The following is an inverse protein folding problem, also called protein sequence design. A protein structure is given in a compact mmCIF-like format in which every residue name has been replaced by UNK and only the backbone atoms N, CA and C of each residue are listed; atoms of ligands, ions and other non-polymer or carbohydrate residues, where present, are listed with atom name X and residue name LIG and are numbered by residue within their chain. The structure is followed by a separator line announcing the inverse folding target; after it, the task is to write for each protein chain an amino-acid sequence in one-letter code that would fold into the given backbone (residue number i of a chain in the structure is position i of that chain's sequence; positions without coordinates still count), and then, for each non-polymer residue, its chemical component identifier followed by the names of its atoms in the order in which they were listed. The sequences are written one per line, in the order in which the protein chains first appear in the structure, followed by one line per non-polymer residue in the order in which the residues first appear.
data_IF_690905653040
#
_entry.id   IF_690905653040
#
_cell.length_a   1.000
_cell.length_b   1.000
_cell.length_c   1.000
_cell.angle_alpha   90.00
_cell.angle_beta   90.00
_cell.angle_gamma   90.00
#
_symmetry.space_group_name_H-M   'P 1'
#
loop_
_entity.id
_entity.type
_entity.pdbx_description
1 polymer ?
#
# COMPACT_ATOMS: atom_id res chain seq x y z
N UNK A 1 -2.43 -78.69 19.52
CA UNK A 1 -2.30 -78.13 21.07
C UNK A 1 -3.12 -76.74 21.32
N UNK A 2 -2.67 -75.86 20.87
CA UNK A 2 -2.84 -74.16 21.41
C UNK A 2 -4.69 -74.05 20.79
N UNK A 3 -4.77 -73.92 19.43
CA UNK A 3 -6.17 -74.02 18.38
C UNK A 3 -6.82 -74.85 19.29
N UNK A 4 -6.63 -76.37 19.75
CA UNK A 4 -8.00 -76.88 20.00
C UNK A 4 -7.78 -76.62 21.71
N UNK A 5 -7.31 -76.20 22.42
CA UNK A 5 -7.58 -75.38 23.54
C UNK A 5 -8.20 -74.27 23.66
N UNK A 6 -8.24 -73.69 22.33
CA UNK A 6 -8.94 -72.13 22.28
C UNK A 6 -10.28 -73.03 21.99
N UNK A 7 -10.51 -73.67 20.75
CA UNK A 7 -11.71 -74.15 20.48
C UNK A 7 -12.82 -74.64 21.99
N UNK A 8 -12.20 -75.39 22.76
CA UNK A 8 -12.10 -76.42 23.85
C UNK A 8 -12.76 -75.55 24.85
N UNK A 9 -11.82 -74.22 25.40
CA UNK A 9 -11.94 -73.54 26.44
C UNK A 9 -12.95 -72.89 26.34
N UNK A 10 -13.24 -72.09 24.85
CA UNK A 10 -13.66 -71.55 24.64
C UNK A 10 -13.89 -70.16 25.28
N UNK A 11 -12.43 -69.20 25.55
CA UNK A 11 -12.20 -68.08 26.59
C UNK A 11 -13.17 -67.01 26.25
N UNK A 12 -13.77 -65.99 26.71
CA UNK A 12 -14.24 -64.76 26.80
C UNK A 12 -13.23 -63.73 25.65
N UNK A 13 -12.14 -63.74 26.14
CA UNK A 13 -11.29 -63.23 24.78
C UNK A 13 -10.28 -64.54 24.45
N UNK A 14 -9.74 -64.47 23.28
CA UNK A 14 -9.11 -65.49 22.48
C UNK A 14 -7.49 -64.90 22.68
N UNK A 15 -7.09 -63.51 22.54
CA UNK A 15 -6.05 -63.12 22.28
C UNK A 15 -5.19 -63.34 23.69
N UNK A 16 -5.69 -63.07 25.02
CA UNK A 16 -5.22 -62.98 26.19
C UNK A 16 -4.74 -64.36 26.57
N UNK A 17 -6.13 -65.77 26.04
CA UNK A 17 -5.64 -66.82 26.64
C UNK A 17 -4.72 -67.08 25.25
N UNK A 18 -4.54 -67.23 24.20
CA UNK A 18 -3.28 -67.69 23.52
C UNK A 18 -1.97 -67.09 23.87
N UNK A 19 -2.04 -65.49 24.73
CA UNK A 19 -0.90 -65.38 25.00
C UNK A 19 -0.20 -66.11 26.50
N UNK A 20 -1.01 -65.93 27.15
CA UNK A 20 -1.00 -66.67 28.42
C UNK A 20 -0.43 -68.44 28.51
N UNK A 21 -1.05 -69.17 27.27
CA UNK A 21 -0.81 -70.23 27.18
C UNK A 21 0.52 -70.27 26.29
N UNK A 22 0.80 -69.46 25.23
CA UNK A 22 2.61 -69.25 24.65
C UNK A 22 3.00 -69.33 25.55
N UNK A 23 3.29 -68.67 26.69
CA UNK A 23 3.97 -68.34 27.72
C UNK A 23 4.39 -69.29 28.39
N UNK A 24 3.35 -70.46 28.99
CA UNK A 24 3.40 -71.07 29.65
C UNK A 24 3.63 -72.24 28.75
N UNK A 25 4.01 -72.43 27.49
CA UNK A 25 5.08 -73.46 26.18
C UNK A 25 6.40 -72.95 26.40
N UNK A 26 6.46 -71.94 26.50
CA UNK A 26 8.00 -71.36 26.49
C UNK A 26 8.61 -71.31 27.84
N UNK A 27 8.12 -71.39 29.17
CA UNK A 27 8.32 -71.65 30.30
C UNK A 27 8.70 -73.32 30.51
N UNK A 28 7.57 -74.03 30.32
CA UNK A 28 7.77 -75.41 29.96
C UNK A 28 9.06 -76.22 29.07
N UNK A 29 9.04 -75.22 28.15
CA UNK A 29 10.36 -75.47 26.99
C UNK A 29 11.97 -75.66 27.35
N UNK A 30 12.03 -74.01 28.25
CA UNK A 30 13.27 -73.72 28.68
C UNK A 30 13.60 -74.38 29.68
N UNK A 31 12.62 -75.14 30.94
CA UNK A 31 12.79 -76.33 31.75
C UNK A 31 13.23 -77.38 31.60
N UNK A 32 12.68 -78.00 30.31
CA UNK A 32 13.17 -79.36 29.79
C UNK A 32 14.48 -78.93 28.78
N UNK A 33 14.87 -78.26 28.14
CA UNK A 33 15.97 -77.61 27.73
C UNK A 33 17.37 -77.91 28.97
N UNK A 34 17.13 -77.47 30.23
CA UNK A 34 17.46 -77.06 31.28
C UNK A 34 18.06 -78.66 31.90
N UNK A 35 17.33 -79.93 31.36
CA UNK A 35 17.24 -81.20 32.11
C UNK A 35 17.27 -82.27 30.56
N UNK A 36 17.59 -82.15 29.43
CA UNK A 36 17.88 -82.44 28.78
C UNK A 36 18.22 -81.99 27.17
N UNK A 37 20.19 -81.47 27.43
CA UNK A 37 20.02 -80.21 26.27
C UNK A 37 20.50 -81.00 24.75
N UNK A 38 20.33 -82.39 24.56
CA UNK A 38 20.67 -82.90 23.03
C UNK A 38 19.06 -83.11 22.35
N UNK A 39 17.72 -83.12 22.85
CA UNK A 39 16.64 -82.89 22.13
C UNK A 39 16.21 -81.58 22.08
N UNK A 40 15.94 -81.38 20.35
CA UNK A 40 15.38 -80.17 20.38
C UNK A 40 13.95 -79.93 19.79
N UNK A 41 13.17 -81.07 20.29
CA UNK A 41 11.39 -81.22 20.08
C UNK A 41 10.86 -81.48 21.56
N UNK A 42 10.13 -80.50 21.78
CA UNK A 42 9.27 -80.90 22.98
C UNK A 42 7.67 -81.62 22.02
N UNK A 43 7.88 -83.11 22.52
CA UNK A 43 6.59 -83.46 22.34
C UNK A 43 5.64 -83.21 22.45
N UNK A 44 4.44 -82.35 21.70
CA UNK A 44 3.63 -81.65 22.16
C UNK A 44 2.39 -82.36 21.49
N UNK A 45 1.85 -82.99 22.42
CA UNK A 45 0.50 -83.99 22.76
C UNK A 45 -0.77 -82.70 22.25
N UNK A 46 -1.74 -83.03 21.04
CA UNK A 46 -2.69 -82.18 21.08
C UNK A 46 -3.55 -81.58 21.86
N UNK A 47 -3.69 -82.57 23.55
CA UNK A 47 -4.65 -82.56 24.37
C UNK A 47 -4.09 -81.83 26.04
N UNK A 48 -2.66 -81.04 25.55
CA UNK A 48 -1.96 -80.97 26.58
C UNK A 48 -2.81 -79.38 27.15
N UNK A 49 -3.19 -78.98 26.28
CA UNK A 49 -3.87 -77.47 27.17
C UNK A 49 -5.75 -77.39 26.93
N UNK A 50 -6.12 -78.62 27.58
CA UNK A 50 -7.29 -79.11 28.22
C UNK A 50 -7.31 -79.30 29.39
N UNK A 51 -8.16 -79.33 30.01
CA UNK A 51 -8.55 -79.72 31.42
C UNK A 51 -8.88 -81.28 31.70
N UNK A 52 -8.42 -81.14 32.59
CA UNK A 52 -8.58 -83.14 33.06
C UNK A 52 -9.46 -84.05 32.86
N UNK A 53 -10.58 -83.27 33.74
CA UNK A 53 -12.31 -83.15 33.66
C UNK A 53 -12.81 -83.87 32.15
N UNK A 54 -12.89 -82.23 32.04
CA UNK A 54 -13.32 -82.02 30.12
C UNK A 54 -12.12 -83.54 29.15
N UNK A 55 -11.15 -83.55 29.73
CA UNK A 55 -10.34 -84.59 28.63
C UNK A 55 -11.30 -85.85 29.42
N UNK A 56 -11.10 -86.48 30.35
CA UNK A 56 -11.64 -87.40 30.69
C UNK A 56 -13.41 -87.52 30.36
N UNK A 57 -14.17 -86.35 30.06
CA UNK A 57 -15.78 -86.67 29.66
C UNK A 57 -15.15 -86.95 28.20
N UNK A 58 -14.11 -86.27 27.63
CA UNK A 58 -14.03 -86.72 26.05
C UNK A 58 -13.72 -87.80 25.42
N UNK A 59 -12.39 -88.40 26.53
CA UNK A 59 -11.86 -89.88 26.20
C UNK A 59 -13.16 -90.65 26.46
N UNK A 60 -14.38 -90.76 27.19
CA UNK A 60 -15.44 -91.49 27.56
C UNK A 60 -16.62 -91.51 26.17
N UNK A 61 -16.75 -90.08 25.73
CA UNK A 61 -17.65 -89.56 24.85
C UNK A 61 -17.05 -90.71 23.38
N UNK A 62 -15.84 -89.82 23.43
CA UNK A 62 -15.23 -90.45 22.04
C UNK A 62 -14.84 -91.96 21.87
N UNK A 63 -14.76 -92.72 23.01
CA UNK A 63 -14.76 -94.06 23.09
C UNK A 63 -15.91 -95.46 22.84
N UNK A 64 -17.51 -94.37 23.73
CA UNK A 64 -18.04 -95.08 23.49
C UNK A 64 -18.44 -94.88 21.81
N UNK A 65 -18.64 -93.39 21.12
CA UNK A 65 -18.81 -93.62 19.95
C UNK A 65 -18.73 -93.73 18.33
N UNK A 66 -17.00 -93.99 18.86
CA UNK A 66 -15.90 -94.67 17.77
C UNK A 66 -16.52 -96.25 18.23
N UNK A 67 -16.46 -96.99 19.53
CA UNK A 67 -17.10 -98.47 19.30
C UNK A 67 -18.46 -98.79 18.50
N UNK A 68 -19.61 -97.21 18.51
CA UNK A 68 -20.94 -97.16 17.97
C UNK A 68 -20.68 -97.07 16.31
N UNK A 69 -19.75 -95.96 16.19
CA UNK A 69 -19.99 -95.70 14.50
C UNK A 69 -18.57 -97.04 13.69
N UNK A 70 -17.95 -97.51 14.34
CA UNK A 70 -16.97 -98.15 13.41
C UNK A 70 -17.53 -100.14 14.31
N UNK A 71 -18.87 -100.18 14.87
CA UNK A 71 -19.23 -101.86 15.34
C UNK A 71 -18.10 -102.36 15.59
N UNK A 72 -17.33 -102.36 16.18
CA UNK A 72 -15.55 -102.90 16.43
C UNK A 72 -16.42 -104.59 17.18
N UNK A 73 -17.38 -104.61 17.58
CA UNK A 73 -17.56 -106.60 17.91
C UNK A 73 -17.28 -107.37 16.28
N UNK A 74 -17.64 -106.51 15.12
CA UNK A 74 -17.49 -107.65 13.79
C UNK A 74 -16.06 -108.19 13.54
N UNK A 75 -15.11 -107.26 14.43
CA UNK A 75 -14.09 -108.44 14.17
C UNK A 75 -12.37 -108.10 12.75
N UNK A 76 -13.59 -107.20 11.95
CA UNK A 76 -12.49 -106.61 11.03
C UNK A 76 -12.39 -104.94 10.81
N UNK A 77 -11.48 -105.01 11.52
CA UNK A 77 -10.65 -103.71 11.89
C UNK A 77 -9.78 -103.25 10.84
N UNK A 78 -10.51 -102.39 9.72
CA UNK A 78 -9.53 -101.27 8.57
C UNK A 78 -8.58 -101.20 9.13
N UNK A 79 -7.28 -101.42 8.78
CA UNK A 79 -5.83 -101.32 8.65
C UNK A 79 -5.78 -99.43 9.14
N UNK A 80 -5.16 -99.61 10.01
CA UNK A 80 -5.02 -98.10 11.01
C UNK A 80 -4.44 -97.23 9.55
N UNK A 81 -3.88 -97.22 9.09
CA UNK A 81 -3.06 -96.77 7.77
C UNK A 81 -4.17 -96.05 6.46
N UNK A 82 -5.48 -96.67 6.50
CA UNK A 82 -6.41 -96.32 6.00
C UNK A 82 -7.42 -94.95 6.67
N UNK A 83 -7.29 -95.25 7.66
CA UNK A 83 -8.07 -94.01 8.51
C UNK A 83 -7.24 -92.66 8.72
N UNK A 84 -5.84 -93.14 8.81
CA UNK A 84 -4.67 -92.02 8.53
C UNK A 84 -5.16 -91.43 7.34
N UNK A 85 -5.03 -92.30 6.12
CA UNK A 85 -5.34 -91.52 4.82
C UNK A 85 -6.35 -90.77 4.52
N UNK A 86 -7.70 -91.40 5.01
CA UNK A 86 -8.80 -90.87 5.39
C UNK A 86 -8.93 -89.10 5.50
N UNK A 87 -8.57 -89.38 7.14
CA UNK A 87 -8.08 -88.48 7.31
C UNK A 87 -7.34 -87.46 6.96
N UNK A 88 -6.36 -87.60 6.57
CA UNK A 88 -5.50 -86.47 5.67
C UNK A 88 -5.99 -86.14 4.54
N UNK A 89 -6.78 -87.22 3.72
CA UNK A 89 -7.60 -86.29 2.35
C UNK A 89 -8.36 -85.29 3.12
N UNK A 90 -9.11 -85.43 3.93
CA UNK A 90 -10.11 -84.64 4.62
C UNK A 90 -9.53 -83.04 4.92
N UNK A 91 -8.73 -83.72 6.47
CA UNK A 91 -7.94 -82.60 6.74
C UNK A 91 -7.63 -81.64 5.52
N UNK A 92 -6.49 -81.60 4.65
CA UNK A 92 -5.77 -81.05 3.30
C UNK A 92 -6.89 -80.56 2.61
N UNK A 93 -8.31 -81.41 2.19
CA UNK A 93 -9.03 -80.95 1.54
C UNK A 93 -9.72 -79.64 2.43
N UNK A 94 -10.17 -79.60 3.41
CA UNK A 94 -10.65 -78.45 4.37
C UNK A 94 -9.80 -77.15 4.37
N UNK A 95 -7.94 -77.48 4.87
CA UNK A 95 -7.47 -76.58 5.07
C UNK A 95 -7.27 -76.02 3.79
N UNK A 96 -7.08 -76.50 2.31
CA UNK A 96 -7.15 -76.15 1.15
C UNK A 96 -8.11 -75.06 0.62
N UNK A 97 -9.59 -75.38 1.12
CA UNK A 97 -10.36 -74.38 1.07
C UNK A 97 -10.67 -72.95 1.84
N UNK A 98 -10.16 -73.67 3.40
CA UNK A 98 -10.13 -72.54 4.35
C UNK A 98 -8.71 -71.25 3.69
N UNK A 99 -7.98 -71.69 3.83
CA UNK A 99 -6.49 -71.43 2.93
C UNK A 99 -7.15 -70.26 1.83
N UNK A 100 -7.76 -71.12 0.88
CA UNK A 100 -8.60 -70.06 -0.59
C UNK A 100 -8.96 -68.95 0.12
N UNK A 101 -10.70 -69.54 0.96
CA UNK A 101 -10.85 -68.29 1.52
C UNK A 101 -10.60 -67.22 2.27
N UNK A 102 -9.30 -67.35 3.03
CA UNK A 102 -8.28 -66.58 3.63
C UNK A 102 -7.61 -65.71 2.62
N UNK A 103 -7.08 -66.28 1.68
CA UNK A 103 -6.33 -65.50 0.92
C UNK A 103 -7.17 -64.78 0.00
N UNK A 104 -8.64 -64.92 -0.35
CA UNK A 104 -9.39 -64.38 -1.31
C UNK A 104 -10.15 -63.29 0.09
N UNK A 105 -10.51 -63.36 1.12
CA UNK A 105 -10.73 -62.08 2.18
C UNK A 105 -9.61 -60.88 2.03
N UNK A 106 -8.15 -61.84 2.89
CA UNK A 106 -7.39 -60.87 2.41
C UNK A 106 -7.12 -60.02 1.29
N UNK A 107 -7.15 -60.03 0.31
CA UNK A 107 -7.49 -59.40 -1.22
C UNK A 107 -8.67 -58.87 -1.48
N UNK A 108 -9.52 -59.07 -0.91
CA UNK A 108 -10.66 -58.07 -0.73
C UNK A 108 -10.30 -56.93 0.39
N UNK A 109 -10.02 -57.20 1.32
CA UNK A 109 -9.22 -56.39 2.38
C UNK A 109 -8.56 -55.71 2.26
N UNK A 110 -7.34 -55.65 1.40
CA UNK A 110 -6.80 -54.88 0.83
C UNK A 110 -6.91 -53.97 -0.07
N UNK A 111 -8.08 -54.59 -0.82
CA UNK A 111 -8.47 -53.81 -2.15
C UNK A 111 -9.51 -52.66 -1.14
N UNK A 112 -10.34 -53.37 -0.73
CA UNK A 112 -10.93 -51.99 0.03
C UNK A 112 -10.03 -51.09 0.87
N UNK A 113 -9.42 -51.46 1.31
CA UNK A 113 -8.13 -50.37 1.91
C UNK A 113 -7.71 -49.55 1.03
N UNK A 114 -7.38 -50.13 -0.28
CA UNK A 114 -6.43 -49.10 -0.86
C UNK A 114 -7.76 -48.01 -1.55
N UNK A 115 -9.42 -48.40 -1.69
CA UNK A 115 -10.53 -47.71 -1.92
C UNK A 115 -10.32 -47.03 -0.66
N UNK A 116 -10.67 -47.20 -0.16
CA UNK A 116 -10.91 -46.14 1.27
C UNK A 116 -9.67 -45.06 1.29
N UNK A 117 -8.64 -45.66 1.07
CA UNK A 117 -7.12 -44.45 1.28
C UNK A 117 -7.11 -43.68 0.21
N UNK A 118 -7.91 -43.81 -1.16
CA UNK A 118 -8.19 -43.25 -2.37
C UNK A 118 -9.77 -42.14 -2.29
N UNK A 119 -10.34 -42.68 -1.31
CA UNK A 119 -11.32 -42.02 -0.91
C UNK A 119 -11.09 -40.70 0.19
N UNK A 120 -10.29 -41.13 1.37
CA UNK A 120 -9.63 -39.91 2.22
C UNK A 120 -8.62 -39.03 1.28
N UNK A 121 -7.97 -39.18 0.41
CA UNK A 121 -7.32 -38.46 -0.16
C UNK A 121 -7.94 -37.47 -1.12
N UNK A 122 -9.18 -37.65 -1.94
CA UNK A 122 -9.80 -37.11 -2.10
C UNK A 122 -11.00 -36.08 -1.41
N UNK A 123 -11.37 -36.49 -0.22
CA UNK A 123 -11.77 -36.05 0.52
C UNK A 123 -10.78 -34.55 1.40
N UNK A 124 -9.81 -34.86 1.84
CA UNK A 124 -8.72 -34.26 2.33
C UNK A 124 -8.52 -32.75 0.89
N UNK A 125 -8.06 -33.38 -0.23
CA UNK A 125 -8.04 -32.23 -1.26
C UNK A 125 -9.28 -31.37 -1.63
N UNK A 126 -10.72 -32.44 -1.28
CA UNK A 126 -11.77 -31.43 -1.53
C UNK A 126 -12.13 -30.27 -0.52
N UNK A 127 -11.93 -30.71 1.09
CA UNK A 127 -11.74 -29.63 2.39
C UNK A 127 -10.29 -28.81 2.36
N UNK A 128 -9.44 -29.14 1.78
CA UNK A 128 -8.44 -27.89 1.39
C UNK A 128 -9.21 -27.42 0.79
N UNK A 129 -9.18 -27.64 -0.93
CA UNK A 129 -9.67 -26.79 -1.73
C UNK A 129 -11.03 -25.69 -1.09
N UNK A 130 -11.77 -26.74 -0.92
CA UNK A 130 -12.85 -25.50 -0.05
C UNK A 130 -12.91 -24.72 0.82
N UNK A 131 -11.53 -25.09 1.42
CA UNK A 131 -11.36 -24.09 2.78
C UNK A 131 -10.58 -23.22 2.78
N UNK A 132 -10.31 -23.07 1.85
CA UNK A 132 -9.17 -22.20 0.97
C UNK A 132 -9.99 -20.95 -0.02
N UNK A 133 -10.99 -21.57 -0.80
CA UNK A 133 -11.60 -21.30 -1.38
C UNK A 133 -12.54 -19.73 -0.66
N UNK A 134 -13.24 -20.42 0.52
CA UNK A 134 -13.84 -19.80 1.60
C UNK A 134 -13.35 -18.63 1.90
N UNK A 135 -11.61 -18.83 2.98
CA UNK A 135 -11.23 -17.81 3.04
C UNK A 135 -10.76 -16.76 2.29
N UNK A 136 -9.92 -17.47 0.52
CA UNK A 136 -10.08 -16.38 -0.31
C UNK A 136 -10.94 -15.42 -0.56
N UNK A 137 -12.42 -16.21 -0.41
CA UNK A 137 -13.58 -15.30 -0.38
C UNK A 137 -13.59 -13.85 0.70
N UNK A 138 -13.54 -14.13 1.60
CA UNK A 138 -13.61 -13.47 2.77
C UNK A 138 -12.45 -12.52 2.29
N UNK A 139 -11.28 -13.04 2.26
CA UNK A 139 -10.11 -11.97 2.04
C UNK A 139 -10.49 -11.15 0.98
N UNK A 140 -11.24 -11.48 -0.41
CA UNK A 140 -11.35 -10.51 -1.52
C UNK A 140 -12.39 -9.48 -1.12
N UNK A 141 -13.36 -10.21 -0.66
CA UNK A 141 -14.34 -9.24 0.21
C UNK A 141 -13.57 -7.96 1.13
N UNK A 142 -13.13 -8.04 1.81
CA UNK A 142 -12.08 -7.35 2.88
C UNK A 142 -11.47 -6.66 2.12
N UNK A 143 -10.94 -6.82 0.92
CA UNK A 143 -9.79 -5.84 -0.07
C UNK A 143 -10.86 -5.19 -0.47
N UNK A 144 -11.93 -5.74 -1.52
CA UNK A 144 -12.65 -4.90 -1.98
C UNK A 144 -13.45 -3.84 -0.90
N UNK A 145 -13.80 -3.61 0.21
CA UNK A 145 -14.31 -3.16 1.06
C UNK A 145 -12.93 -1.89 1.45
N UNK A 146 -11.59 -2.94 2.03
CA UNK A 146 -10.62 -1.61 2.05
C UNK A 146 -10.24 -0.71 0.96
N UNK A 147 -10.04 -1.06 -0.48
CA UNK A 147 -10.04 -0.02 -1.88
C UNK A 147 -11.21 1.05 -1.57
N UNK A 148 -12.66 0.83 -1.49
CA UNK A 148 -13.67 1.63 -1.19
C UNK A 148 -13.08 2.59 -0.44
N UNK A 149 -12.59 2.03 1.24
CA UNK A 149 -12.59 3.02 2.19
C UNK A 149 -11.21 3.56 1.77
N UNK A 150 -10.32 3.81 0.76
CA UNK A 150 -9.57 4.29 0.35
C UNK A 150 -9.83 5.43 -0.71
N UNK A 151 -10.97 5.02 -1.46
CA UNK A 151 -11.29 5.91 -2.27
C UNK A 151 -12.06 6.79 -1.80
N UNK A 152 -12.95 6.57 -0.60
CA UNK A 152 -13.92 7.40 -0.06
C UNK A 152 -12.78 8.21 1.09
N UNK A 153 -12.08 8.14 1.45
CA UNK A 153 -10.70 8.76 2.50
C UNK A 153 -10.09 9.93 1.38
N UNK A 154 -9.62 9.51 -0.02
CA UNK A 154 -8.99 10.41 -0.65
C UNK A 154 -10.12 11.59 -1.81
N UNK A 155 -10.98 10.79 -1.33
CA UNK A 155 -12.36 12.22 -1.96
C UNK A 155 -12.43 12.84 -1.05
N UNK A 156 -12.52 12.67 0.22
CA UNK A 156 -12.37 13.72 1.59
C UNK A 156 -11.16 14.56 1.70
N UNK A 157 -9.98 13.94 1.61
CA UNK A 157 -8.68 14.76 1.52
C UNK A 157 -9.23 15.96 0.17
N UNK A 158 -9.55 15.48 -0.73
CA UNK A 158 -9.03 16.07 -2.13
C UNK A 158 -10.37 17.37 -1.65
N UNK A 159 -11.46 17.07 -1.90
CA UNK A 159 -12.53 18.21 -1.41
C UNK A 159 -12.30 19.27 -0.69
N UNK A 160 -11.49 18.94 0.78
CA UNK A 160 -11.05 19.80 1.67
C UNK A 160 -9.44 20.62 1.12
N UNK A 161 -8.88 19.70 0.27
CA UNK A 161 -7.44 20.64 -0.67
C UNK A 161 -8.01 21.75 -1.42
N UNK A 162 -9.59 21.30 -2.63
CA UNK A 162 -10.24 22.02 -3.08
C UNK A 162 -10.62 23.31 -2.70
N UNK A 163 -11.48 22.94 -1.23
CA UNK A 163 -11.58 24.01 -0.40
C UNK A 163 -10.32 24.76 0.09
N UNK A 164 -9.53 24.51 0.59
CA UNK A 164 -8.59 25.55 0.73
C UNK A 164 -7.91 25.92 -0.16
N UNK A 165 -7.56 25.45 -1.64
CA UNK A 165 -6.85 26.09 -2.94
C UNK A 165 -7.73 26.85 -3.12
N UNK A 166 -9.24 26.81 -3.14
CA UNK A 166 -9.88 27.98 -3.62
C UNK A 166 -9.98 29.36 -2.41
N UNK A 167 -10.24 28.92 -1.59
CA UNK A 167 -9.42 29.99 0.03
C UNK A 167 -8.18 31.11 -0.44
N UNK A 168 -6.90 30.34 -0.39
CA UNK A 168 -6.07 30.79 -1.11
C UNK A 168 -6.12 31.65 -2.14
N UNK A 169 -6.53 31.14 -3.34
CA UNK A 169 -6.75 31.96 -4.89
C UNK A 169 -7.89 33.05 -4.06
N UNK A 170 -8.85 32.73 -3.67
CA UNK A 170 -9.87 33.84 -3.07
C UNK A 170 -8.94 35.07 -2.73
N UNK A 171 -8.17 34.88 -1.43
CA UNK A 171 -6.96 35.44 -0.57
C UNK A 171 -6.17 36.34 -1.74
N UNK A 172 -5.24 35.84 -2.35
CA UNK A 172 -4.47 36.11 -3.15
C UNK A 172 -4.89 36.97 -4.48
N UNK A 173 -6.30 36.43 -5.36
CA UNK A 173 -6.88 37.14 -6.05
C UNK A 173 -7.10 38.54 -5.32
N UNK A 174 -8.02 38.39 -3.83
CA UNK A 174 -8.44 39.49 -3.22
C UNK A 174 -7.32 40.64 -3.45
N UNK A 175 -6.27 39.90 -3.05
CA UNK A 175 -5.06 40.89 -2.77
C UNK A 175 -4.49 41.82 -3.71
N UNK A 176 -4.30 40.63 -4.79
CA UNK A 176 -3.87 41.43 -5.86
C UNK A 176 -4.96 42.41 -6.44
N UNK A 177 -6.64 42.55 -6.48
CA UNK A 177 -7.20 43.28 -6.73
C UNK A 177 -7.36 44.49 -6.39
N UNK A 178 -7.16 44.26 -4.83
CA UNK A 178 -6.99 46.04 -3.91
C UNK A 178 -5.52 46.61 -4.38
N UNK A 179 -4.15 45.61 -4.36
CA UNK A 179 -3.75 46.55 -4.67
C UNK A 179 -3.40 47.20 -6.46
N UNK A 180 -4.11 46.58 -7.74
CA UNK A 180 -4.46 47.04 -8.58
C UNK A 180 -5.11 48.13 -8.82
N UNK A 181 -6.07 48.06 -8.15
CA UNK A 181 -7.53 48.96 -7.57
C UNK A 181 -6.14 50.21 -6.62
N UNK A 182 -5.30 50.33 -5.84
CA UNK A 182 -4.51 51.24 -4.96
C UNK A 182 -3.32 51.89 -6.44
N UNK A 183 -3.14 51.37 -6.79
CA UNK A 183 -2.15 51.39 -7.98
C UNK A 183 -2.77 52.11 -9.16
N UNK A 184 -4.18 52.24 -9.40
CA UNK A 184 -4.75 52.95 -10.04
C UNK A 184 -5.07 53.95 -9.68
N UNK A 185 -5.43 54.37 -8.74
CA UNK A 185 -5.90 55.52 -7.72
C UNK A 185 -4.80 56.32 -7.71
N UNK A 186 -3.59 55.64 -7.55
CA UNK A 186 -1.97 56.50 -7.43
C UNK A 186 -2.19 57.40 -8.58
N UNK A 187 -1.73 56.03 -9.80
CA UNK A 187 -1.70 56.92 -10.85
C UNK A 187 -2.62 58.10 -11.73
N UNK A 188 -3.93 57.67 -10.91
CA UNK A 188 -5.04 59.12 -11.68
C UNK A 188 -4.83 60.22 -10.61
N UNK A 189 -4.30 60.24 -9.17
CA UNK A 189 -3.71 61.23 -8.43
C UNK A 189 -2.48 62.05 -8.72
N UNK A 190 -1.37 61.19 -9.51
CA UNK A 190 -0.64 61.67 -10.61
C UNK A 190 -0.78 62.87 -11.14
N UNK A 191 -2.21 61.99 -12.04
CA UNK A 191 -2.55 62.94 -13.16
C UNK A 191 -3.19 64.06 -13.07
N UNK A 192 -4.26 64.27 -11.61
CA UNK A 192 -4.46 65.19 -11.31
C UNK A 192 -3.41 66.35 -10.28
N UNK A 193 -2.19 65.82 -10.12
CA UNK A 193 -0.92 66.57 -9.58
C UNK A 193 -1.61 66.84 -8.27
N UNK A 194 -2.46 65.65 -7.46
CA UNK A 194 -2.84 65.98 -6.10
C UNK A 194 -1.37 65.20 -5.27
N UNK A 195 -0.07 65.09 -5.48
CA UNK A 195 0.72 64.43 -4.40
C UNK A 195 1.58 64.89 -3.87
N UNK A 196 2.01 64.27 -2.36
CA UNK A 196 2.62 64.91 -1.68
C UNK A 196 4.22 64.37 -1.58
N UNK A 197 5.58 64.69 -1.90
CA UNK A 197 6.17 64.41 -2.62
C UNK A 197 7.18 63.52 -1.72
N UNK A 198 6.73 63.33 -0.25
CA UNK A 198 7.34 62.61 1.13
C UNK A 198 6.22 61.38 0.93
N UNK A 199 5.28 61.60 1.19
CA UNK A 199 4.56 60.20 1.46
C UNK A 199 4.23 59.58 0.33
N UNK A 200 3.95 60.02 -0.94
CA UNK A 200 3.58 58.95 -1.80
C UNK A 200 4.52 58.10 -2.37
N UNK A 201 6.16 58.44 -2.53
CA UNK A 201 7.23 58.04 -2.80
C UNK A 201 6.85 56.62 -2.27
N UNK A 202 6.44 56.01 -1.54
CA UNK A 202 6.71 54.91 -0.47
C UNK A 202 5.48 53.51 -1.29
N UNK A 203 4.29 54.41 -1.76
CA UNK A 203 3.16 53.47 -2.64
C UNK A 203 3.88 53.10 -3.93
N UNK A 204 4.67 53.76 -4.66
CA UNK A 204 5.19 53.48 -5.67
C UNK A 204 6.08 52.30 -5.63
N UNK A 205 6.19 51.58 -4.43
CA UNK A 205 7.62 50.04 -4.91
C UNK A 205 7.15 49.64 -5.89
N UNK A 206 7.40 49.17 -6.73
CA UNK A 206 6.78 48.25 -8.38
C UNK A 206 6.93 47.18 -7.60
N UNK A 207 5.86 46.56 -6.78
CA UNK A 207 5.10 45.23 -7.22
C UNK A 207 4.90 44.56 -8.35
N UNK A 208 5.89 43.77 -9.15
CA UNK A 208 5.51 43.78 -10.29
C UNK A 208 5.47 43.94 -11.76
N UNK A 209 6.14 45.13 -11.94
CA UNK A 209 6.31 45.40 -13.55
C UNK A 209 7.67 44.85 -13.84
N UNK A 210 8.36 44.61 -14.47
CA UNK A 210 9.37 43.63 -15.23
C UNK A 210 10.12 44.87 -15.74
N UNK A 211 10.10 46.03 -15.67
CA UNK A 211 11.12 46.96 -16.11
C UNK A 211 12.57 46.94 -16.07
N UNK A 212 13.74 46.94 -16.72
CA UNK A 212 14.64 46.78 -16.33
C UNK A 212 15.09 47.85 -15.18
N UNK A 213 14.51 48.90 -15.67
CA UNK A 213 14.75 50.35 -14.71
C UNK A 213 13.80 50.52 -13.39
N UNK A 214 12.83 49.80 -13.50
CA UNK A 214 12.16 49.65 -12.31
C UNK A 214 12.91 48.89 -11.31
N UNK A 215 13.86 48.26 -11.69
CA UNK A 215 14.62 46.93 -10.64
C UNK A 215 15.66 47.73 -9.89
N UNK A 216 16.28 49.49 -10.74
CA UNK A 216 17.02 50.20 -10.16
C UNK A 216 16.70 50.76 -9.25
N UNK A 217 17.30 50.92 -7.98
CA UNK A 217 17.26 51.92 -6.41
C UNK A 217 16.94 53.48 -7.12
N UNK A 218 15.96 53.79 -6.22
CA UNK A 218 15.27 55.03 -6.72
C UNK A 218 16.18 56.37 -6.89
N UNK A 219 17.10 56.25 -6.13
CA UNK A 219 18.03 57.57 -6.39
C UNK A 219 19.43 57.43 -7.84
N UNK A 220 19.32 56.29 -8.12
CA UNK A 220 20.15 55.33 -9.16
C UNK A 220 19.56 55.68 -10.47
N UNK A 221 17.22 56.04 -10.29
CA UNK A 221 16.98 56.10 -11.34
C UNK A 221 16.95 58.18 -11.55
N UNK A 222 16.49 58.59 -10.41
CA UNK A 222 16.94 60.18 -11.07
C UNK A 222 18.11 60.21 -11.27
N UNK A 223 19.06 59.81 -10.42
CA UNK A 223 20.94 60.11 -11.22
C UNK A 223 20.73 60.11 -13.09
N UNK A 224 19.83 59.11 -13.12
CA UNK A 224 20.14 58.53 -14.61
C UNK A 224 19.32 59.72 -15.52
N UNK A 225 18.04 60.07 -15.05
CA UNK A 225 16.92 61.04 -15.47
C UNK A 225 17.35 62.46 -15.35
N UNK A 226 18.18 62.73 -14.21
CA UNK A 226 19.05 63.66 -14.69
C UNK A 226 19.93 64.59 -15.15
N UNK A 227 20.75 63.55 -16.06
CA UNK A 227 21.23 63.80 -17.22
C UNK A 227 20.46 63.69 -18.75
N UNK A 228 18.87 63.79 -18.44
CA UNK A 228 18.61 64.56 -19.49
C UNK A 228 18.00 65.57 -19.58
N UNK A 229 17.89 66.17 -20.73
CA UNK A 229 17.06 67.41 -21.29
C UNK A 229 15.78 67.82 -21.20
N UNK A 230 15.08 68.69 -21.20
CA UNK A 230 13.60 69.16 -20.78
C UNK A 230 12.73 68.08 -22.35
N UNK A 231 13.37 67.86 -22.91
CA UNK A 231 13.18 67.18 -24.21
C UNK A 231 13.00 66.21 -24.28
N UNK A 232 13.83 65.79 -23.40
CA UNK A 232 14.00 63.96 -23.09
C UNK A 232 13.00 63.76 -21.86
N UNK A 233 13.31 64.09 -20.92
CA UNK A 233 12.18 64.22 -19.89
C UNK A 233 10.67 64.36 -20.28
N UNK A 234 10.24 64.89 -21.27
CA UNK A 234 8.84 65.00 -21.79
C UNK A 234 8.35 63.63 -22.57
N UNK A 235 9.36 63.76 -23.04
CA UNK A 235 9.51 62.29 -24.37
C UNK A 235 9.10 60.66 -23.11
N UNK A 236 10.68 60.32 -22.17
CA UNK A 236 10.03 59.87 -21.14
C UNK A 236 8.99 59.84 -20.83
N UNK A 237 8.11 60.60 -20.37
CA UNK A 237 7.05 60.67 -19.52
C UNK A 237 6.07 60.13 -20.05
N UNK A 238 6.31 59.89 -21.75
CA UNK A 238 5.44 59.15 -22.69
C UNK A 238 5.62 57.21 -22.70
N UNK A 239 6.67 57.39 -22.58
CA UNK A 239 6.94 55.59 -22.53
C UNK A 239 6.24 54.81 -21.51
N UNK A 240 5.78 54.95 -20.48
CA UNK A 240 5.35 53.98 -19.54
C UNK A 240 4.49 55.23 -18.12
N UNK A 241 4.24 54.49 -17.76
CA UNK A 241 3.57 55.38 -16.42
C UNK A 241 4.08 55.65 -15.20
N UNK A 242 5.43 54.74 -15.10
CA UNK A 242 6.72 54.56 -13.98
C UNK A 242 7.42 55.59 -14.46
N UNK A 243 8.17 55.75 -15.93
CA UNK A 243 8.50 57.18 -16.57
C UNK A 243 7.89 58.54 -16.48
N UNK A 244 6.84 58.13 -16.57
CA UNK A 244 6.14 59.74 -16.20
C UNK A 244 6.16 60.39 -15.02
N UNK A 245 5.94 59.17 -13.87
CA UNK A 245 6.46 59.80 -12.42
C UNK A 245 7.74 60.05 -12.33
N UNK A 246 9.06 59.43 -12.69
CA UNK A 246 9.86 59.47 -12.23
C UNK A 246 10.34 61.18 -13.62
N UNK A 247 9.70 61.34 -14.51
CA UNK A 247 10.06 62.20 -15.24
C UNK A 247 9.11 63.46 -14.75
N UNK A 248 8.19 63.56 -13.85
CA UNK A 248 7.72 64.46 -12.80
C UNK A 248 8.06 65.04 -11.71
N UNK A 249 9.39 64.04 -11.33
CA UNK A 249 9.84 64.40 -9.70
C UNK A 249 10.28 66.03 -9.74
N UNK A 250 9.94 66.68 -8.97
CA UNK A 250 10.60 67.91 -8.50
C UNK A 250 12.00 68.28 -8.60
N UNK A 251 12.69 67.26 -8.19
CA UNK A 251 14.21 67.04 -8.22
C UNK A 251 15.01 67.59 -9.86
N UNK A 252 14.14 66.65 -10.33
CA UNK A 252 15.03 66.92 -12.24
C UNK A 252 14.26 68.51 -12.22
N UNK A 253 13.14 68.98 -12.30
CA UNK A 253 12.62 70.18 -12.57
C UNK A 253 13.63 71.56 -11.96
N UNK A 254 14.50 71.10 -10.87
CA UNK A 254 15.06 72.45 -10.03
C UNK A 254 16.31 73.00 -11.27
N UNK A 255 16.48 72.67 -12.41
CA UNK A 255 17.48 73.07 -13.11
C UNK A 255 17.36 72.95 -14.70
N UNK A 256 16.32 73.96 -15.54
CA UNK A 256 15.98 73.89 -16.58
C UNK A 256 16.56 74.84 -17.63
N UNK A 257 16.91 74.30 -18.80
CA UNK A 257 17.58 74.84 -19.67
C UNK A 257 16.89 74.12 -21.04
N UNK A 258 16.22 75.65 -21.96
CA UNK A 258 15.64 75.66 -23.16
C UNK A 258 16.40 75.59 -23.89
N UNK A 259 17.46 76.20 -23.91
CA UNK A 259 18.22 77.04 -25.24
C UNK A 259 18.70 75.41 -26.11
N UNK A 260 18.99 74.43 -25.65
CA UNK A 260 19.03 73.58 -26.75
C UNK A 260 17.80 73.08 -28.02
N UNK A 261 16.21 73.08 -27.22
CA UNK A 261 14.92 72.98 -27.70
C UNK A 261 14.57 74.47 -27.85
N UNK A 262 15.25 75.19 -28.69
CA UNK A 262 14.53 76.59 -28.80
C UNK A 262 14.12 77.09 -29.77
N UNK A 263 14.43 76.27 -31.29
CA UNK A 263 13.84 76.07 -32.08
C UNK A 263 12.25 74.97 -32.49
N UNK A 264 12.09 74.55 -31.70
CA UNK A 264 11.25 73.33 -31.28
C UNK A 264 10.22 73.55 -30.65
N UNK A 265 10.49 75.02 -29.60
CA UNK A 265 9.28 74.53 -28.71
C UNK A 265 8.38 75.99 -28.70
N UNK A 266 7.25 76.01 -28.68
CA UNK A 266 6.48 77.77 -28.20
C UNK A 266 6.52 78.05 -27.33
N UNK A 267 6.10 79.32 -27.37
CA UNK A 267 6.63 80.11 -26.04
C UNK A 267 5.03 79.64 -24.96
N UNK A 268 3.97 79.46 -25.55
CA UNK A 268 2.76 78.14 -24.70
C UNK A 268 3.29 77.12 -24.12
N UNK A 269 3.77 76.64 -24.88
CA UNK A 269 4.60 74.99 -24.02
C UNK A 269 5.56 75.69 -23.20
N UNK A 270 6.08 76.64 -22.98
CA UNK A 270 7.44 76.88 -22.44
C UNK A 270 6.37 77.41 -20.90
N UNK A 271 5.52 77.90 -21.51
CA UNK A 271 4.57 79.14 -20.39
C UNK A 271 3.80 77.67 -19.91
N UNK A 272 3.14 76.96 -19.96
CA UNK A 272 2.30 76.04 -19.49
C UNK A 272 3.25 74.66 -18.97
N UNK A 273 4.57 74.26 -18.75
CA UNK A 273 5.15 73.70 -18.05
C UNK A 273 6.00 74.31 -16.88
N UNK A 274 6.17 75.58 -17.42
CA UNK A 274 7.11 76.42 -16.53
C UNK A 274 5.70 77.31 -15.33
N UNK A 275 4.55 76.83 -15.57
CA UNK A 275 3.14 76.54 -14.57
C UNK A 275 2.88 75.27 -14.29
N UNK A 276 3.33 74.71 -14.72
CA UNK A 276 3.52 72.91 -13.55
C UNK A 276 4.64 72.42 -12.90
N UNK A 277 5.63 73.06 -13.27
CA UNK A 277 6.63 72.87 -12.33
C UNK A 277 7.41 73.88 -11.54
N UNK A 278 6.10 74.71 -11.30
CA UNK A 278 6.46 76.16 -11.04
C UNK A 278 7.25 76.53 -9.51
N UNK A 279 6.91 75.41 -8.31
CA UNK A 279 7.35 75.24 -7.03
C UNK A 279 9.03 74.96 -6.94
N UNK A 280 9.35 74.23 -8.28
CA UNK A 280 10.24 73.21 -8.20
C UNK A 280 11.49 74.39 -8.95
N UNK A 281 11.59 74.89 -9.60
CA UNK A 281 12.55 75.77 -10.34
C UNK A 281 13.28 76.67 -10.04
N UNK A 282 14.33 76.44 -9.92
CA UNK A 282 15.68 77.23 -8.60
C UNK A 282 16.78 77.86 -10.08
N UNK A 283 17.03 77.10 -10.92
CA UNK A 283 17.95 77.44 -12.36
C UNK A 283 16.76 77.40 -13.39
N UNK A 284 16.46 78.43 -14.02
CA UNK A 284 16.15 78.69 -15.68
C UNK A 284 17.35 79.45 -16.52
N UNK A 285 17.42 78.82 -17.61
CA UNK A 285 18.12 79.59 -18.61
C UNK A 285 17.09 78.84 -19.99
N UNK A 286 17.48 80.30 -20.56
CA UNK A 286 16.46 80.93 -21.90
C UNK A 286 17.38 81.25 -22.92
N UNK A 287 18.56 81.30 -22.65
CA UNK A 287 19.37 81.68 -23.56
C UNK A 287 19.17 81.22 -25.02
N UNK A 288 19.17 82.46 -25.91
CA UNK A 288 19.41 82.34 -26.99
C UNK A 288 17.88 82.24 -28.13
N UNK A 289 16.64 82.26 -27.06
CA UNK A 289 15.41 83.26 -27.59
C UNK A 289 15.42 84.61 -27.76
N UNK A 290 14.89 84.58 -29.28
CA UNK A 290 14.47 86.09 -29.81
C UNK A 290 13.28 86.54 -29.93
N UNK A 291 12.27 85.29 -29.32
CA UNK A 291 10.56 85.66 -29.41
C UNK A 291 9.85 85.11 -28.13
N UNK A 292 10.58 85.63 -26.61
CA UNK A 292 9.56 85.39 -25.75
C UNK A 292 8.47 86.13 -25.18
N UNK A 293 7.15 85.96 -25.43
CA UNK A 293 5.88 86.38 -25.37
C UNK A 293 5.86 86.15 -23.40
N UNK A 294 4.20 87.82 -23.45
CA UNK A 294 4.36 88.18 -22.28
C UNK A 294 3.41 86.65 -21.06
N UNK A 295 3.34 85.82 -21.86
CA UNK A 295 2.50 84.46 -21.21
C UNK A 295 3.68 83.66 -20.30
N UNK A 296 5.25 83.48 -20.94
CA UNK A 296 6.32 83.40 -20.51
C UNK A 296 6.70 83.84 -19.45
N UNK A 297 6.77 85.07 -19.31
CA UNK A 297 7.35 86.51 -18.74
C UNK A 297 6.37 86.03 -17.62
N UNK A 298 4.88 85.81 -17.75
CA UNK A 298 3.88 86.09 -16.58
C UNK A 298 3.61 84.96 -15.77
N UNK A 299 4.16 83.68 -16.19
CA UNK A 299 4.18 82.36 -15.77
C UNK A 299 5.81 82.45 -14.49
N UNK A 300 6.80 83.31 -14.79
CA UNK A 300 7.96 83.21 -14.27
C UNK A 300 7.73 84.68 -13.19
N UNK A 301 7.51 85.48 -13.05
CA UNK A 301 7.27 86.39 -12.21
C UNK A 301 5.99 86.56 -11.57
N UNK A 302 5.24 85.71 -11.38
CA UNK A 302 3.92 85.48 -10.40
C UNK A 302 4.46 84.64 -9.23
N UNK A 303 6.05 85.01 -9.05
CA UNK A 303 6.02 84.34 -7.34
C UNK A 303 7.31 85.72 -6.77
N UNK A 304 6.62 86.47 -6.23
CA UNK A 304 7.24 87.05 -5.17
C UNK A 304 7.76 86.42 -4.18
N UNK A 305 9.18 86.44 -3.38
CA UNK A 305 9.13 85.40 -2.23
C UNK A 305 9.37 84.37 -2.08
N UNK A 306 11.20 84.07 -2.79
CA UNK A 306 11.98 82.91 -2.49
C UNK A 306 13.15 82.75 -2.82
N UNK A 307 14.14 83.12 -1.85
CA UNK A 307 15.45 83.99 -2.61
C UNK A 307 16.05 82.67 -3.03
N UNK A 308 16.68 82.94 -4.20
CA UNK A 308 17.85 81.92 -4.27
C UNK A 308 18.30 81.92 -5.98
N UNK A 309 17.67 82.40 -6.56
CA UNK A 309 17.19 82.17 -8.54
C UNK A 309 18.78 83.26 -9.15
N UNK A 310 19.79 82.46 -9.51
CA UNK A 310 21.00 83.50 -10.55
C UNK A 310 20.32 83.59 -12.07
N UNK A 311 19.37 84.25 -12.50
CA UNK A 311 19.02 84.60 -13.44
C UNK A 311 19.74 84.90 -14.58
N UNK A 312 20.63 83.79 -15.46
CA UNK A 312 21.14 84.60 -16.58
C UNK A 312 20.44 84.56 -17.82
N UNK A 313 20.10 85.69 -18.67
CA UNK A 313 19.35 86.12 -19.66
C UNK A 313 20.54 85.78 -20.37
#
# INVERSE_FOLDING_TARGET
ALLIGLFVQCPNDPLIYLEEKIKELQSKLKNYQLHMPNERHLDLSWDMLIDDEFRQQMTKMIGSYLNYLFDLESGEVLAPQLYEKAYFFYSNGLLRRCFCAWKWYIRKVRKWQMKMLQYTLKAEKFYTTKTLKVTFQMWMKWVQFQKMQQTLAAQHLQHVSDQLLCKIILQLWSALAKQTRKTREYFERLERGELDDESDTQLAQPGDIKDIISLLPWSVILQVFSYLGVKELVRAAKVCQVWKVIAQTSSLWSKINFSPVRKQIEDNDIANLLRSFRPFVIQLSLRGFSNIGWATFKSISSRGYNLGTYWKV
#
